data_IF_945628022636
#
_entry.id   IF_945628022636
#
_cell.length_a   1.000
_cell.length_b   1.000
_cell.length_c   1.000
_cell.angle_alpha   90.00
_cell.angle_beta   90.00
_cell.angle_gamma   90.00
#
_symmetry.space_group_name_H-M   'P 1'
#
loop_
_entity.id
_entity.type
_entity.pdbx_description
1 polymer ?
#
# COMPACT_ATOMS: atom_id res chain seq x y z
N UNK A 1 1.86 -9.69 -7.84
CA UNK A 1 2.15 -8.41 -7.55
C UNK A 1 1.62 -7.57 -8.33
N UNK A 2 1.65 -6.28 -7.43
CA UNK A 2 0.58 -5.32 -8.14
C UNK A 2 1.48 -4.35 -8.06
N UNK A 3 1.42 -3.24 -9.07
CA UNK A 3 2.34 -2.06 -9.43
C UNK A 3 1.22 -0.72 -9.51
N UNK A 4 1.25 0.26 -9.03
CA UNK A 4 0.84 1.45 -9.31
C UNK A 4 1.72 2.60 -9.15
N UNK A 5 1.30 3.47 -10.48
CA UNK A 5 2.56 4.63 -10.19
C UNK A 5 1.13 5.99 -9.79
N UNK A 6 1.82 6.80 -8.77
CA UNK A 6 0.81 8.03 -7.99
C UNK A 6 0.98 8.81 -9.22
N UNK A 7 -0.26 9.59 -9.73
CA UNK A 7 -0.32 10.72 -10.32
C UNK A 7 -0.81 11.96 -9.77
N UNK A 8 -1.26 12.93 -10.69
CA UNK A 8 -1.26 14.34 -9.68
C UNK A 8 -2.29 14.14 -9.05
N UNK A 9 -3.69 13.55 -8.91
CA UNK A 9 -4.61 13.25 -8.03
C UNK A 9 -4.67 12.57 -6.71
N UNK A 10 -3.68 11.87 -6.92
CA UNK A 10 -3.30 11.00 -5.82
C UNK A 10 -1.95 11.53 -4.91
N UNK A 11 -1.34 12.60 -5.18
CA UNK A 11 -0.47 13.08 -4.60
C UNK A 11 -0.73 13.94 -3.21
N UNK A 12 -0.02 13.94 -2.81
CA UNK A 12 -0.07 15.23 -1.65
C UNK A 12 -0.66 14.65 -0.39
N UNK A 13 -0.96 13.20 -0.31
CA UNK A 13 -2.06 12.67 0.73
C UNK A 13 -1.11 11.63 1.28
N UNK A 14 -1.52 11.32 2.26
CA UNK A 14 -0.69 10.33 3.04
C UNK A 14 -0.62 8.71 2.67
N UNK A 15 0.13 7.97 2.54
CA UNK A 15 0.57 6.44 1.90
C UNK A 15 -0.74 5.61 2.64
N UNK A 16 -1.56 5.80 3.38
CA UNK A 16 -2.01 5.28 4.68
C UNK A 16 -3.51 5.62 3.70
N UNK A 17 -3.44 6.69 3.69
CA UNK A 17 -5.28 7.37 3.34
C UNK A 17 -5.26 6.82 1.70
N UNK A 18 -3.95 6.68 1.02
CA UNK A 18 -4.34 6.35 -0.24
C UNK A 18 -4.52 4.91 -0.33
N UNK A 19 -3.76 4.13 0.12
CA UNK A 19 -4.31 2.67 0.61
C UNK A 19 -5.78 2.36 1.13
N UNK A 20 -5.92 2.94 1.80
CA UNK A 20 -7.49 3.13 2.45
C UNK A 20 -8.71 3.29 0.98
N UNK A 21 -8.77 3.94 0.32
CA UNK A 21 -9.07 4.34 -0.84
C UNK A 21 -8.70 3.41 -2.03
N UNK A 22 -7.45 2.70 -2.43
CA UNK A 22 -7.32 1.96 -3.07
C UNK A 22 -8.45 0.32 -2.45
N UNK A 23 -8.14 0.53 -0.97
CA UNK A 23 -8.32 -1.11 -0.79
C UNK A 23 -9.63 -0.86 0.07
N UNK A 24 -10.70 -0.62 -0.46
CA UNK A 24 -11.86 0.09 -0.06
C UNK A 24 -12.37 -1.22 0.95
N UNK A 25 -11.97 -2.34 0.50
CA UNK A 25 -12.90 -3.39 1.61
C UNK A 25 -12.29 -4.28 2.36
N UNK A 26 -10.72 -3.22 2.18
CA UNK A 26 -9.94 -3.79 3.27
C UNK A 26 -9.51 -2.80 4.74
N UNK A 27 -9.60 -3.82 5.71
CA UNK A 27 -9.76 -2.95 6.97
C UNK A 27 -8.30 -2.31 7.18
N UNK A 28 -8.33 -1.13 8.03
CA UNK A 28 -6.65 0.08 7.98
C UNK A 28 -6.09 -1.22 8.82
N UNK A 29 -6.61 -2.15 9.57
CA UNK A 29 -5.15 -2.67 10.42
C UNK A 29 -4.61 -3.67 9.37
N UNK A 30 -5.24 -4.41 8.54
CA UNK A 30 -4.97 -5.40 7.74
C UNK A 30 -3.70 -4.17 6.59
N UNK A 31 -4.46 -3.49 6.19
CA UNK A 31 -3.21 -2.85 5.99
C UNK A 31 -1.98 -2.62 6.70
N UNK A 32 -1.80 -2.11 7.78
CA UNK A 32 -1.04 -1.76 8.31
C UNK A 32 0.19 -2.90 8.64
N UNK A 33 -0.75 -4.08 8.42
CA UNK A 33 0.16 -5.61 9.00
C UNK A 33 0.85 -5.48 7.69
N UNK A 34 0.21 -5.22 6.21
CA UNK A 34 0.86 -5.28 5.23
C UNK A 34 2.06 -4.76 5.25
N UNK A 35 2.01 -3.91 5.83
CA UNK A 35 3.02 -2.15 5.65
C UNK A 35 4.15 -2.99 6.29
N UNK A 36 4.03 -3.68 7.36
CA UNK A 36 4.69 -4.02 8.47
C UNK A 36 5.53 -5.15 7.94
N UNK A 37 4.90 -6.33 7.31
CA UNK A 37 5.34 -7.69 6.75
C UNK A 37 6.10 -7.29 5.22
N UNK A 38 6.14 -5.49 4.79
CA UNK A 38 7.24 -5.25 3.52
C UNK A 38 6.26 -5.96 2.23
N UNK A 39 4.90 -6.36 2.55
CA UNK A 39 4.21 -6.57 1.77
C UNK A 39 3.63 -5.51 0.70
N UNK A 40 3.67 -4.25 1.24
CA UNK A 40 3.59 -2.85 0.53
C UNK A 40 4.77 -2.33 0.51
N UNK A 41 5.16 -2.06 -0.80
CA UNK A 41 6.56 -1.23 -0.66
C UNK A 41 6.43 0.33 -1.28
N UNK A 42 6.71 1.44 -1.25
CA UNK A 42 6.64 2.68 -1.46
C UNK A 42 8.39 2.92 -2.73
N UNK A 43 9.02 3.10 -3.78
CA UNK A 43 9.71 3.32 -4.16
C UNK A 43 10.88 1.80 -3.83
N UNK A 44 10.12 1.16 -3.77
CA UNK A 44 11.04 -0.30 -4.14
C UNK A 44 11.40 -0.26 -2.10
N UNK A 45 11.11 0.24 -1.20
CA UNK A 45 11.55 0.79 0.21
C UNK A 45 10.29 0.39 1.33
N UNK A 46 11.11 0.07 2.45
CA UNK A 46 9.97 -0.65 2.95
C UNK A 46 8.73 1.04 4.13
N UNK A 47 7.65 0.73 3.91
CA UNK A 47 7.35 2.06 4.09
C UNK A 47 6.58 1.78 5.20
N UNK A 48 6.07 3.12 6.22
CA UNK A 48 4.96 2.90 7.42
C UNK A 48 3.61 3.57 7.13
N UNK A 49 3.70 4.23 6.28
CA UNK A 49 2.06 4.76 5.76
C UNK A 49 2.00 6.08 5.77
N UNK A 50 3.43 6.57 6.69
CA UNK A 50 2.70 8.19 7.32
C UNK A 50 3.41 8.71 5.87
N UNK A 51 4.01 8.30 4.81
CA UNK A 51 4.65 8.74 3.95
C UNK A 51 3.97 10.01 2.77
N UNK A 52 3.71 10.71 2.72
CA UNK A 52 3.64 11.86 1.98
C UNK A 52 3.69 11.52 0.15
N UNK A 53 2.75 10.87 -0.42
CA UNK A 53 2.58 10.41 -1.79
C UNK A 53 3.16 11.98 -2.46
N UNK A 54 3.52 11.40 -3.86
CA UNK A 54 4.24 12.27 -4.63
C UNK A 54 3.88 11.73 -6.16
N UNK A 55 3.53 12.83 -7.02
CA UNK A 55 3.45 12.16 -8.30
C UNK A 55 4.65 11.83 -8.97
N UNK A 56 4.65 10.43 -9.23
CA UNK A 56 5.51 9.61 -9.99
C UNK A 56 5.96 8.77 -9.21
N UNK A 57 5.56 8.71 -7.83
CA UNK A 57 6.37 7.36 -6.65
C UNK A 57 5.32 6.14 -7.14
N UNK A 58 5.69 5.20 -6.81
CA UNK A 58 5.82 3.92 -7.22
C UNK A 58 5.39 3.01 -6.16
N UNK A 59 4.41 2.68 -5.90
CA UNK A 59 3.84 1.66 -5.41
C UNK A 59 3.53 0.07 -5.46
N UNK A 60 4.34 -0.66 -4.96
CA UNK A 60 4.42 -2.21 -4.56
C UNK A 60 3.44 -3.06 -3.89
N UNK A 61 2.61 -3.84 -4.38
CA UNK A 61 2.11 -4.52 -3.41
C UNK A 61 2.20 -6.25 -3.51
N UNK A 62 2.95 -6.74 -2.63
CA UNK A 62 3.20 -8.76 -3.02
C UNK A 62 2.03 -8.91 -2.29
N UNK A 63 1.13 -9.85 -2.82
CA UNK A 63 0.41 -10.95 -2.72
C UNK A 63 1.12 -11.96 -2.39
N UNK A 64 1.27 -12.63 -0.92
CA UNK A 64 2.05 -13.38 -0.78
C UNK A 64 0.55 -14.87 -0.50
N UNK A 65 1.40 -15.50 -0.45
CA UNK A 65 0.20 -17.16 -0.26
C UNK A 65 -0.45 -17.02 1.32
N UNK A 66 0.66 -16.24 2.29
CA UNK A 66 -0.44 -15.96 3.52
C UNK A 66 -1.11 -15.21 3.57
N UNK A 67 -1.29 -14.11 2.79
CA UNK A 67 -2.78 -13.16 2.40
C UNK A 67 -3.74 -13.67 1.99
N UNK A 68 -3.17 -14.54 0.85
CA UNK A 68 -4.23 -15.36 0.24
C UNK A 68 -5.30 -16.60 0.49
N UNK A 69 -4.27 -17.23 1.72
CA UNK A 69 -4.94 -17.76 2.52
C UNK A 69 -5.81 -17.37 3.92
N UNK A 70 -5.57 -16.13 3.96
CA UNK A 70 -5.57 -15.57 5.54
C UNK A 70 -7.75 -16.30 5.97
N UNK A 71 -8.10 -16.60 5.17
CA UNK A 71 -9.56 -16.63 5.28
C UNK A 71 -9.85 -18.48 5.09
N UNK A 72 -9.02 -19.18 5.30
CA UNK A 72 -8.90 -20.40 5.00
C UNK A 72 -8.84 -20.97 6.17
#
# INVERSE_FOLDING_TARGET
MREVTIGAKESGQRFSKFLEKYFKEAQTSFLYKMLRKKNIKLNDKKATGSEMLQTGDKVTVYFSDEIGRAHV
#
